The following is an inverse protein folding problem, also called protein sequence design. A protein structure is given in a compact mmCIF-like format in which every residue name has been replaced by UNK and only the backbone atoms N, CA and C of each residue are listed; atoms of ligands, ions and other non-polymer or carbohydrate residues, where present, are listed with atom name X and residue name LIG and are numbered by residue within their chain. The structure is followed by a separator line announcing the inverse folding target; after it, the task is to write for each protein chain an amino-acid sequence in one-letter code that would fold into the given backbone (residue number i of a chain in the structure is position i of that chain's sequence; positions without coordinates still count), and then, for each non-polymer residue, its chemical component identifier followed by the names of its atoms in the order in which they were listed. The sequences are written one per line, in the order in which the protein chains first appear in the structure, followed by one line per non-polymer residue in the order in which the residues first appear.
data_IF_017395856829
#
_entry.id   IF_017395856829
#
_cell.length_a   1.000
_cell.length_b   1.000
_cell.length_c   1.000
_cell.angle_alpha   90.00
_cell.angle_beta   90.00
_cell.angle_gamma   90.00
#
_symmetry.space_group_name_H-M   'P 1'
#
loop_
_entity.id
_entity.type
_entity.pdbx_description
1 polymer ?
#
# COMPACT_ATOMS: atom_id res chain seq x y z
N UNK A 1 -17.48 -20.58 11.44
CA UNK A 1 -17.81 -19.51 11.29
C UNK A 1 -17.40 -19.24 9.66
N UNK A 2 -18.33 -19.17 8.86
CA UNK A 2 -17.90 -19.56 7.50
C UNK A 2 -17.93 -17.85 6.35
N UNK A 3 -16.24 -17.45 6.34
CA UNK A 3 -16.00 -16.84 5.31
C UNK A 3 -17.13 -15.57 4.53
N UNK A 4 -17.46 -14.64 5.14
CA UNK A 4 -17.87 -13.94 3.77
C UNK A 4 -17.70 -12.32 4.70
N UNK A 5 -17.03 -11.10 4.15
CA UNK A 5 -16.77 -10.22 4.53
C UNK A 5 -17.56 -8.86 3.64
N UNK A 6 -18.60 -9.63 2.21
CA UNK A 6 -19.23 -8.63 1.60
C UNK A 6 -20.89 -8.89 1.88
N UNK A 7 -21.29 -7.45 1.93
CA UNK A 7 -22.64 -7.31 2.65
C UNK A 7 -23.77 -7.94 1.45
N UNK A 8 -23.52 -8.62 0.33
CA UNK A 8 -23.92 -9.54 -0.47
C UNK A 8 -23.96 -10.71 -0.28
N UNK A 9 -23.01 -11.19 0.08
CA UNK A 9 -22.97 -12.49 0.52
C UNK A 9 -23.16 -13.05 2.28
N UNK A 10 -24.02 -11.79 3.11
CA UNK A 10 -24.38 -11.75 4.08
C UNK A 10 -25.70 -12.55 4.29
N UNK A 11 -26.33 -11.98 3.06
CA UNK A 11 -27.72 -12.05 3.22
C UNK A 11 -27.81 -14.09 2.67
N UNK A 12 -27.03 -14.52 1.81
CA UNK A 12 -27.04 -15.64 1.16
C UNK A 12 -26.50 -16.78 2.61
N UNK A 13 -25.73 -16.20 3.12
CA UNK A 13 -24.95 -16.94 4.44
C UNK A 13 -26.12 -17.12 5.54
N UNK A 14 -26.93 -16.25 5.51
CA UNK A 14 -28.49 -16.28 6.43
C UNK A 14 -29.49 -17.06 6.12
N UNK A 15 -29.51 -17.24 4.29
CA UNK A 15 -30.42 -17.76 4.19
C UNK A 15 -30.10 -19.19 4.25
N UNK A 16 -28.82 -20.00 3.90
CA UNK A 16 -28.02 -20.99 3.93
C UNK A 16 -28.00 -21.87 5.74
N UNK A 17 -28.16 -20.93 6.68
CA UNK A 17 -28.40 -21.18 8.08
C UNK A 17 -29.92 -21.66 8.22
N UNK A 18 -30.98 -21.41 7.31
CA UNK A 18 -32.39 -21.46 7.80
C UNK A 18 -32.68 -23.11 7.34
N UNK A 19 -33.17 -23.99 8.82
CA UNK A 19 -33.83 -25.41 8.73
C UNK A 19 -35.16 -24.66 8.55
N UNK A 20 -36.17 -25.45 7.43
CA UNK A 20 -37.26 -25.28 6.00
C UNK A 20 -38.36 -25.00 7.32
N UNK A 21 -39.19 -24.01 7.49
CA UNK A 21 -39.61 -23.57 8.67
C UNK A 21 -39.57 -23.01 9.80
N UNK A 22 -37.97 -22.23 10.21
CA UNK A 22 -38.10 -21.38 11.17
C UNK A 22 -38.49 -19.94 11.05
N UNK A 23 -39.27 -19.10 11.68
CA UNK A 23 -39.48 -17.85 11.66
C UNK A 23 -37.91 -17.00 12.77
N UNK A 24 -37.71 -16.16 11.83
CA UNK A 24 -36.59 -15.16 12.66
C UNK A 24 -37.24 -14.73 13.76
N UNK A 25 -36.64 -14.90 14.95
CA UNK A 25 -36.83 -14.32 15.97
C UNK A 25 -35.90 -12.64 16.12
N UNK A 26 -36.55 -11.70 15.65
CA UNK A 26 -36.06 -10.35 15.36
C UNK A 26 -35.68 -10.02 16.82
N UNK A 27 -34.16 -9.89 16.98
CA UNK A 27 -33.79 -9.20 18.54
C UNK A 27 -32.04 -9.81 18.23
N UNK A 28 -31.30 -9.51 17.68
CA UNK A 28 -30.18 -10.02 17.85
C UNK A 28 -29.95 -8.53 17.29
N UNK A 29 -29.00 -7.99 18.21
CA UNK A 29 -28.13 -6.22 18.43
C UNK A 29 -26.68 -7.04 17.18
N UNK A 30 -26.71 -6.58 16.19
CA UNK A 30 -25.37 -6.43 15.52
C UNK A 30 -24.18 -6.11 16.09
N UNK A 31 -23.70 -7.04 16.62
CA UNK A 31 -22.20 -6.79 17.23
C UNK A 31 -21.44 -5.71 15.68
N UNK A 32 -20.52 -4.81 16.47
CA UNK A 32 -19.97 -4.44 15.74
C UNK A 32 -18.41 -5.93 15.24
N UNK A 33 -17.91 -5.96 14.36
CA UNK A 33 -17.10 -7.03 14.06
C UNK A 33 -15.72 -6.79 15.19
N UNK A 34 -15.81 -7.91 15.05
CA UNK A 34 -14.16 -7.72 16.29
C UNK A 34 -12.98 -7.09 15.42
N UNK A 35 -12.47 -6.28 16.26
CA UNK A 35 -11.15 -5.25 16.01
C UNK A 35 -10.25 -6.30 16.89
N UNK A 36 -9.39 -6.58 15.33
CA UNK A 36 -8.28 -7.39 15.47
C UNK A 36 -6.83 -6.42 16.12
N UNK A 37 -6.38 -7.12 17.51
CA UNK A 37 -5.16 -5.53 17.72
C UNK A 37 -3.77 -6.38 17.13
N UNK A 38 -2.96 -5.37 17.87
CA UNK A 38 -1.61 -5.69 17.33
C UNK A 38 -0.94 -7.02 17.73
N UNK A 39 -1.53 -7.20 19.00
CA UNK A 39 -1.42 -8.63 19.91
C UNK A 39 -1.43 -10.08 18.45
N UNK A 40 -2.94 -9.78 18.59
CA UNK A 40 -3.79 -10.53 17.51
C UNK A 40 -2.94 -11.06 16.22
N UNK A 41 -2.49 -9.81 15.28
CA UNK A 41 -2.02 -9.97 14.55
C UNK A 41 -0.70 -10.47 14.28
N UNK A 42 -0.07 -10.80 15.41
CA UNK A 42 1.31 -11.14 15.39
C UNK A 42 1.63 -12.58 14.59
N UNK A 43 2.44 -12.71 14.15
CA UNK A 43 3.14 -13.44 13.43
C UNK A 43 3.69 -14.47 13.94
N UNK A 44 3.87 -14.58 15.17
CA UNK A 44 3.89 -15.54 16.31
C UNK A 44 3.26 -16.42 16.45
N UNK A 45 1.82 -15.91 15.88
CA UNK A 45 0.43 -17.09 16.47
C UNK A 45 -0.10 -17.74 15.40
N UNK A 46 1.20 -17.29 14.21
CA UNK A 46 0.79 -18.22 12.74
C UNK A 46 0.78 -19.21 12.98
N UNK A 47 0.51 -20.73 12.42
CA UNK A 47 0.83 -21.90 12.03
C UNK A 47 2.29 -22.54 11.39
N UNK A 48 2.52 -21.43 10.41
CA UNK A 48 3.88 -21.30 9.82
C UNK A 48 4.79 -20.86 10.49
N UNK A 49 4.88 -19.99 11.70
CA UNK A 49 5.46 -19.69 12.33
C UNK A 49 6.75 -21.00 13.00
N UNK A 50 7.94 -20.71 12.84
CA UNK A 50 9.18 -22.00 12.95
C UNK A 50 10.02 -21.42 14.38
N UNK A 51 9.31 -20.74 15.15
CA UNK A 51 10.19 -19.88 17.00
C UNK A 51 11.45 -19.27 15.77
N UNK A 52 12.67 -19.75 16.23
CA UNK A 52 13.97 -18.85 15.93
C UNK A 52 14.14 -18.38 14.06
N UNK A 53 13.35 -19.37 13.38
CA UNK A 53 13.62 -19.12 11.90
C UNK A 53 12.45 -18.26 11.53
N UNK A 54 11.73 -17.99 12.22
CA UNK A 54 10.89 -17.09 11.86
C UNK A 54 9.65 -17.54 11.01
N UNK A 55 9.09 -16.85 10.28
CA UNK A 55 7.95 -17.41 9.00
C UNK A 55 8.66 -18.14 8.15
N UNK A 56 7.66 -19.57 8.07
CA UNK A 56 8.39 -20.65 6.63
C UNK A 56 7.95 -19.99 5.58
N UNK A 57 6.91 -19.22 5.13
CA UNK A 57 6.43 -19.18 4.36
C UNK A 57 7.41 -17.70 3.31
N UNK A 58 6.92 -17.84 2.19
CA UNK A 58 8.18 -16.16 1.92
C UNK A 58 7.00 -15.14 1.55
N UNK A 59 6.06 -15.39 1.38
CA UNK A 59 4.69 -14.55 1.34
C UNK A 59 3.32 -14.41 2.02
N UNK A 60 3.29 -14.01 3.32
CA UNK A 60 2.21 -14.09 4.52
C UNK A 60 1.26 -13.64 3.81
N UNK A 61 -0.07 -14.78 3.46
CA UNK A 61 -1.54 -14.72 3.29
C UNK A 61 -2.14 -13.40 3.37
N UNK A 62 -2.08 -13.71 4.84
CA UNK A 62 -2.78 -12.39 5.62
C UNK A 62 -1.99 -11.24 6.35
N UNK A 63 -1.01 -10.71 5.26
CA UNK A 63 -0.27 -9.30 5.63
C UNK A 63 -1.03 -8.13 5.58
N UNK A 64 -2.29 -8.06 4.69
CA UNK A 64 -2.61 -6.89 4.67
C UNK A 64 -3.37 -6.81 6.31
N UNK A 65 -4.00 -7.66 7.27
CA UNK A 65 -4.77 -7.89 8.09
C UNK A 65 -3.58 -7.31 9.25
N UNK A 66 -2.40 -8.34 8.58
CA UNK A 66 -1.19 -7.41 9.73
C UNK A 66 -0.84 -6.48 9.78
N UNK A 67 -1.25 -5.72 8.65
CA UNK A 67 -0.63 -4.43 8.49
C UNK A 67 -1.72 -3.57 8.85
N UNK A 68 -3.19 -3.81 9.13
CA UNK A 68 -4.26 -3.06 9.37
C UNK A 68 -4.20 -2.98 10.81
N UNK A 69 -3.75 -3.92 11.74
CA UNK A 69 -3.65 -4.07 13.06
C UNK A 69 -1.93 -3.35 14.06
N UNK A 70 -1.38 -3.04 12.58
CA UNK A 70 0.19 -2.35 12.82
C UNK A 70 1.06 -3.68 13.49
N UNK A 71 0.75 -4.60 13.07
CA UNK A 71 1.26 -5.78 13.46
C UNK A 71 2.67 -6.14 12.26
N UNK A 72 2.69 -5.73 11.43
CA UNK A 72 3.88 -5.80 10.30
C UNK A 72 4.55 -4.92 10.05
N UNK A 73 5.81 -4.25 10.04
CA UNK A 73 5.96 -3.32 9.65
C UNK A 73 6.03 -3.02 7.55
N UNK A 74 5.99 -1.88 7.49
CA UNK A 74 6.57 -1.10 5.97
C UNK A 74 7.23 -2.07 5.33
N UNK A 75 8.59 -1.97 6.01
CA UNK A 75 9.44 -2.98 5.53
C UNK A 75 9.22 -4.72 4.66
N UNK A 76 8.06 -4.77 5.42
CA UNK A 76 7.56 -6.01 5.02
C UNK A 76 6.85 -6.06 3.99
N UNK A 77 5.85 -4.95 3.79
CA UNK A 77 4.91 -4.44 2.90
C UNK A 77 5.42 -4.80 1.47
N UNK A 78 6.63 -3.78 1.63
CA UNK A 78 7.82 -3.34 0.53
C UNK A 78 8.00 -4.78 -0.08
N UNK A 79 9.07 -6.03 0.72
CA UNK A 79 9.99 -7.10 0.77
C UNK A 79 8.43 -7.93 -0.26
N UNK A 80 7.62 -8.20 0.34
CA UNK A 80 6.48 -8.98 -0.35
C UNK A 80 5.92 -8.19 -1.53
N UNK A 81 5.67 -7.42 -1.74
CA UNK A 81 5.41 -6.52 -2.98
C UNK A 81 6.06 -7.13 -4.21
N UNK A 82 7.15 -7.02 -3.82
CA UNK A 82 8.28 -7.09 -4.63
C UNK A 82 8.71 -8.99 -4.44
N UNK A 83 8.72 -9.80 -4.03
CA UNK A 83 9.06 -11.11 -3.81
C UNK A 83 9.24 -11.77 -4.99
N UNK A 84 8.43 -11.64 -6.41
CA UNK A 84 8.32 -12.34 -7.37
C UNK A 84 8.94 -12.43 -8.27
N UNK A 85 9.91 -10.24 -8.27
CA UNK A 85 10.93 -9.88 -9.02
C UNK A 85 11.97 -11.00 -8.93
N UNK A 86 12.53 -11.08 -10.87
CA UNK A 86 13.59 -11.66 -11.01
C UNK A 86 14.89 -10.84 -11.37
N UNK A 87 14.90 -9.91 -11.10
CA UNK A 87 15.86 -8.78 -11.69
C UNK A 87 17.29 -8.27 -10.77
N UNK A 88 17.61 -8.96 -10.53
CA UNK A 88 18.94 -8.97 -9.68
C UNK A 88 19.31 -8.02 -8.96
N UNK A 89 19.88 -6.97 -9.70
CA UNK A 89 20.45 -5.89 -9.51
C UNK A 89 19.62 -5.13 -8.76
N UNK A 90 17.86 -4.92 -8.77
CA UNK A 90 17.06 -4.40 -8.28
C UNK A 90 16.87 -4.48 -7.28
N UNK A 91 16.98 -6.16 -7.42
CA UNK A 91 16.05 -7.06 -5.87
C UNK A 91 17.77 -6.50 -4.60
N UNK A 92 19.26 -6.60 -5.14
CA UNK A 92 20.10 -6.34 -4.22
C UNK A 92 20.04 -4.69 -3.83
N UNK A 93 19.27 -3.83 -4.61
CA UNK A 93 19.35 -2.75 -4.12
C UNK A 93 17.79 -2.52 -3.24
N UNK A 94 16.90 -3.03 -3.43
CA UNK A 94 15.99 -3.17 -2.49
C UNK A 94 16.04 -3.65 -1.59
N UNK A 95 17.14 -4.81 -0.94
CA UNK A 95 17.63 -5.17 0.16
C UNK A 95 18.49 -4.35 1.16
N UNK A 96 19.56 -4.04 -0.20
CA UNK A 96 20.79 -2.66 0.54
C UNK A 96 19.57 -1.57 1.80
N UNK A 97 18.76 -1.21 0.97
CA UNK A 97 17.80 0.26 1.20
C UNK A 97 17.29 -0.48 2.46
N UNK A 98 16.38 -1.58 2.46
CA UNK A 98 15.34 -2.11 3.41
C UNK A 98 16.64 -2.94 4.72
N UNK A 99 17.64 -3.52 3.86
CA UNK A 99 17.85 -4.40 5.57
C UNK A 99 18.77 -3.57 6.18
N UNK A 100 19.56 -2.57 5.73
CA UNK A 100 20.54 -2.00 6.54
C UNK A 100 20.43 -1.18 7.15
N UNK A 101 19.04 -0.77 7.58
CA UNK A 101 18.86 -0.38 8.95
C UNK A 101 19.18 -0.34 10.01
N UNK A 102 20.03 0.32 10.86
CA UNK A 102 20.34 0.43 12.23
C UNK A 102 19.28 1.51 12.80
N UNK A 103 18.92 0.97 13.36
CA UNK A 103 17.82 1.14 14.99
C UNK A 103 16.79 2.01 15.11
N UNK A 104 16.24 2.00 13.85
CA UNK A 104 14.43 2.65 13.58
C UNK A 104 13.30 2.22 12.95
N UNK A 105 12.27 2.68 12.91
CA UNK A 105 11.21 2.01 12.30
C UNK A 105 10.96 3.25 10.52
N UNK A 106 10.97 2.48 9.63
CA UNK A 106 11.05 2.77 8.27
C UNK A 106 9.97 4.17 8.00
N UNK A 107 10.16 5.66 8.25
CA UNK A 107 8.84 6.82 7.68
C UNK A 107 8.67 6.15 6.63
N UNK A 108 6.99 6.46 6.44
CA UNK A 108 6.27 6.21 6.06
C UNK A 108 6.25 7.43 4.90
N UNK A 109 6.69 8.25 4.89
CA UNK A 109 6.63 9.83 4.00
C UNK A 109 8.00 10.46 4.04
N UNK A 110 8.44 11.21 3.25
CA UNK A 110 9.36 11.80 2.91
C UNK A 110 10.07 12.78 3.82
N UNK A 111 8.92 13.79 4.52
CA UNK A 111 8.51 14.75 5.89
C UNK A 111 7.52 14.73 5.86
N UNK A 112 7.26 15.57 7.09
CA UNK A 112 6.07 15.86 7.48
C UNK A 112 4.91 16.50 6.38
N UNK A 113 6.05 17.47 5.59
CA UNK A 113 4.87 17.92 4.39
C UNK A 113 4.50 17.59 3.66
N UNK A 114 5.25 16.26 3.11
CA UNK A 114 5.07 14.85 2.38
C UNK A 114 3.41 14.57 2.98
N UNK A 115 3.51 14.18 4.30
CA UNK A 115 2.29 13.19 5.08
C UNK A 115 0.94 13.90 5.31
N UNK A 116 1.54 15.62 5.37
CA UNK A 116 0.34 16.30 5.92
C UNK A 116 -0.83 16.81 4.76
N UNK A 117 -0.01 16.77 3.51
CA UNK A 117 0.05 17.22 2.10
C UNK A 117 -0.93 15.30 1.48
N UNK A 118 -0.29 14.15 1.62
CA UNK A 118 -0.50 13.11 0.84
C UNK A 118 -2.86 13.42 2.31
N UNK A 119 -2.32 13.28 3.29
CA UNK A 119 -3.34 13.15 3.90
C UNK A 119 -4.32 14.41 3.72
N UNK A 120 -4.09 15.39 3.20
CA UNK A 120 -5.40 16.44 3.41
C UNK A 120 -5.62 16.18 1.82
N UNK A 121 -5.29 16.00 0.73
CA UNK A 121 -5.20 15.85 -0.54
C UNK A 121 -6.15 14.32 -1.20
N UNK A 122 -6.40 13.45 0.20
CA UNK A 122 -6.44 11.97 0.04
C UNK A 122 -8.52 12.22 0.03
N UNK A 123 -8.62 13.11 1.01
CA UNK A 123 -9.83 13.44 1.77
C UNK A 123 -10.52 13.77 0.61
N UNK A 124 -9.91 14.54 -0.56
CA UNK A 124 -10.21 15.61 -1.83
C UNK A 124 -11.13 14.76 -2.68
N UNK A 125 -10.23 13.53 -2.82
CA UNK A 125 -10.53 12.16 -3.69
C UNK A 125 -12.12 11.31 -3.73
N UNK A 126 -12.97 11.37 -4.48
CA UNK A 126 -14.10 10.54 -4.75
C UNK A 126 -13.34 9.15 -4.53
N UNK A 127 -14.18 8.01 -3.40
CA UNK A 127 -13.65 6.87 -3.54
C UNK A 127 -12.36 6.39 -4.15
N UNK A 128 -11.55 6.74 -3.79
CA UNK A 128 -9.93 6.52 -4.67
C UNK A 128 -9.46 4.87 -4.18
N UNK A 129 -9.68 4.38 -5.33
CA UNK A 129 -8.79 3.18 -4.98
C UNK A 129 -7.41 3.09 -4.64
N UNK A 130 -6.70 2.02 -4.50
CA UNK A 130 -5.05 2.40 -3.92
C UNK A 130 -4.11 2.35 -5.18
N UNK A 131 -4.49 2.42 -6.07
CA UNK A 131 -3.35 2.87 -7.53
C UNK A 131 -3.73 4.51 -7.12
N UNK A 132 -4.63 5.00 -7.25
CA UNK A 132 -4.77 6.37 -7.70
C UNK A 132 -4.48 6.93 -6.29
N UNK A 133 -4.25 6.55 -4.93
CA UNK A 133 -3.20 6.61 -3.40
C UNK A 133 -2.15 6.80 -3.92
N UNK A 134 -1.39 5.48 -4.35
CA UNK A 134 -0.25 5.11 -4.71
C UNK A 134 0.44 6.73 -5.51
N UNK A 135 -0.76 6.80 -6.71
CA UNK A 135 -0.15 8.07 -7.05
C UNK A 135 0.35 9.19 -6.83
N UNK A 136 -1.31 9.76 -5.73
CA UNK A 136 -1.26 10.35 -5.02
C UNK A 136 -0.03 10.74 -4.05
N UNK A 137 0.09 9.83 -3.86
CA UNK A 137 1.48 10.01 -2.63
C UNK A 137 2.69 10.28 -3.51
N UNK A 138 2.96 9.94 -4.33
CA UNK A 138 4.33 9.89 -5.79
C UNK A 138 4.30 11.30 -5.76
N UNK A 139 2.90 12.17 -6.17
CA UNK A 139 2.80 13.25 -6.47
C UNK A 139 3.20 14.48 -5.39
N UNK A 140 2.79 14.05 -4.13
CA UNK A 140 2.72 14.90 -3.09
C UNK A 140 3.85 14.77 -2.58
N UNK A 141 4.51 13.80 -2.96
CA UNK A 141 6.19 13.92 -2.28
C UNK A 141 7.06 15.50 -2.94
N UNK A 142 7.06 15.66 -4.24
CA UNK A 142 7.75 16.81 -4.98
C UNK A 142 6.65 18.06 -5.31
N UNK A 143 7.36 19.08 -4.70
CA UNK A 143 6.29 20.16 -4.70
C UNK A 143 5.95 20.74 -6.37
N UNK A 144 6.64 20.04 -7.68
CA UNK A 144 6.75 21.04 -8.50
C UNK A 144 5.96 19.41 -9.72
N UNK A 145 6.14 18.69 -9.09
CA UNK A 145 4.87 17.49 -9.30
C UNK A 145 3.58 17.93 -8.69
N UNK A 146 3.50 18.36 -7.81
CA UNK A 146 2.14 18.52 -7.30
C UNK A 146 1.24 19.73 -7.95
N UNK A 147 2.46 20.67 -8.12
CA UNK A 147 1.91 22.11 -8.63
C UNK A 147 1.13 21.75 -9.82
N UNK A 148 2.02 21.09 -10.73
CA UNK A 148 1.44 20.99 -11.67
C UNK A 148 0.14 19.59 -12.03
N UNK A 149 0.12 18.50 -10.86
CA UNK A 149 -0.90 17.37 -10.81
C UNK A 149 -1.61 18.03 -10.46
N UNK A 150 -1.96 18.92 -9.52
CA UNK A 150 -3.13 19.80 -8.91
C UNK A 150 -4.17 20.69 -10.34
N UNK A 151 -3.15 21.16 -11.29
CA UNK A 151 -4.28 21.82 -11.85
C UNK A 151 -4.74 20.81 -12.95
N UNK A 152 -4.41 19.02 -12.75
CA UNK A 152 -5.04 17.95 -13.70
C UNK A 152 -5.97 17.76 -12.70
N UNK A 153 -6.18 17.78 -11.82
CA UNK A 153 -7.13 17.20 -10.77
C UNK A 153 -8.41 17.72 -10.49
N UNK A 154 -9.19 17.13 -11.41
CA UNK A 154 -10.95 17.84 -11.85
C UNK A 154 -11.62 16.57 -10.99
N UNK A 155 -13.00 17.20 -10.13
CA UNK A 155 -14.24 16.08 -9.82
C UNK A 155 -13.63 15.15 -8.77
N UNK A 156 -12.79 15.26 -8.05
CA UNK A 156 -11.82 13.98 -7.18
C UNK A 156 -11.17 13.45 -7.48
N UNK A 157 -11.18 13.40 -8.99
CA UNK A 157 -9.60 12.54 -9.79
C UNK A 157 -8.62 13.33 -10.41
N UNK A 158 -7.30 12.12 -10.57
CA UNK A 158 -6.33 12.81 -10.83
C UNK A 158 -6.35 12.62 -12.82
N UNK A 159 -6.07 13.23 -13.03
CA UNK A 159 -6.18 12.76 -14.66
C UNK A 159 -4.50 13.06 -15.09
N UNK A 160 -3.75 12.13 -14.80
CA UNK A 160 -2.13 12.08 -15.33
C UNK A 160 -2.30 11.79 -16.67
N UNK A 161 -2.79 11.42 -17.48
CA UNK A 161 -3.17 11.01 -19.13
C UNK A 161 -2.82 12.43 -19.70
N UNK A 162 -3.53 13.40 -19.32
CA UNK A 162 -3.00 14.21 -19.81
C UNK A 162 -2.33 15.45 -19.34
N UNK A 163 -1.64 14.82 -18.40
CA UNK A 163 -0.43 16.39 -17.23
C UNK A 163 0.84 15.84 -18.21
N UNK A 164 1.52 16.57 -18.50
CA UNK A 164 2.51 17.17 -19.23
C UNK A 164 3.88 17.86 -18.20
N UNK A 165 4.60 17.04 -17.86
CA UNK A 165 5.96 17.36 -16.98
C UNK A 165 6.77 18.79 -17.81
N UNK A 166 6.88 19.36 -17.57
CA UNK A 166 8.13 20.34 -18.36
C UNK A 166 10.02 20.16 -17.47
N UNK A 167 10.64 20.78 -17.78
CA UNK A 167 12.41 20.28 -17.35
C UNK A 167 11.87 20.04 -15.74
N UNK A 168 12.15 19.26 -15.28
CA UNK A 168 12.08 18.68 -13.99
C UNK A 168 13.49 18.10 -13.16
N UNK A 169 13.52 17.61 -12.17
CA UNK A 169 14.58 16.94 -11.48
C UNK A 169 14.13 15.08 -12.19
N UNK A 170 15.35 13.90 -12.66
CA UNK A 170 15.71 12.87 -12.71
C UNK A 170 14.69 12.28 -11.78
N UNK A 171 14.81 12.51 -10.59
CA UNK A 171 13.43 11.98 -9.07
C UNK A 171 12.47 12.29 -9.74
N UNK A 172 12.04 13.38 -9.65
CA UNK A 172 10.74 13.92 -10.34
C UNK A 172 10.34 13.38 -11.44
N UNK A 173 10.80 13.43 -12.77
CA UNK A 173 10.50 12.46 -13.44
C UNK A 173 10.02 10.84 -13.28
N UNK A 174 11.30 10.19 -12.65
CA UNK A 174 10.99 9.13 -12.36
C UNK A 174 9.84 8.65 -11.41
N UNK A 175 9.40 9.53 -10.43
CA UNK A 175 8.37 9.79 -9.90
C UNK A 175 6.77 9.83 -10.55
N UNK A 176 7.54 10.75 -11.39
CA UNK A 176 6.09 10.88 -12.35
C UNK A 176 5.56 9.54 -13.36
N UNK A 177 6.97 8.83 -13.42
CA UNK A 177 6.44 7.60 -14.59
C UNK A 177 5.60 6.65 -13.41
N UNK A 178 6.14 6.40 -12.62
CA UNK A 178 5.71 5.40 -11.85
C UNK A 178 3.91 5.71 -11.57
N UNK A 179 4.01 7.23 -10.74
CA UNK A 179 2.32 7.49 -10.85
C UNK A 179 1.59 7.43 -12.39
N UNK A 180 2.09 7.35 -12.91
CA UNK A 180 1.57 7.42 -14.83
C UNK A 180 0.82 5.87 -14.38
N UNK A 181 2.08 4.38 -14.24
CA UNK A 181 2.39 3.64 -14.45
C UNK A 181 0.89 2.60 -13.22
N UNK A 182 0.91 3.07 -12.58
CA UNK A 182 -0.47 3.35 -11.30
C UNK A 182 -1.55 3.45 -11.60
N UNK A 183 -1.84 4.29 -12.82
CA UNK A 183 -3.45 4.67 -13.77
C UNK A 183 -3.49 4.13 -14.72
N UNK A 184 -2.40 4.15 -15.51
CA UNK A 184 -2.58 3.70 -17.56
C UNK A 184 -2.56 2.20 -17.09
N UNK A 185 -2.07 1.29 -16.39
CA UNK A 185 -1.63 -0.42 -16.18
C UNK A 185 -0.58 0.03 -17.30
N UNK A 186 0.29 0.73 -17.93
CA UNK A 186 1.04 0.53 -19.52
C UNK A 186 2.32 0.98 -18.33
N UNK A 187 3.35 -0.12 -18.44
CA UNK A 187 4.96 0.11 -17.99
C UNK A 187 5.19 1.28 -19.11
N UNK A 188 5.64 2.35 -17.80
CA UNK A 188 6.44 3.44 -17.64
C UNK A 188 7.58 3.42 -17.62
N UNK A 189 8.34 2.49 -16.00
CA UNK A 189 9.61 2.78 -15.90
C UNK A 189 9.93 1.16 -15.52
N UNK A 190 11.31 0.75 -15.92
CA UNK A 190 11.72 -0.42 -16.18
C UNK A 190 12.55 -0.84 -14.94
N UNK A 191 12.35 -2.17 -14.34
CA UNK A 191 13.19 -2.22 -13.51
C UNK A 191 15.09 -2.08 -13.79
N UNK A 192 15.45 -2.42 -14.68
CA UNK A 192 16.74 -1.29 -14.99
C UNK A 192 17.07 -0.28 -14.62
N UNK A 193 16.07 0.75 -15.05
CA UNK A 193 16.16 2.18 -14.48
C UNK A 193 16.00 2.32 -12.74
N UNK A 194 14.85 2.21 -12.49
CA UNK A 194 14.97 1.53 -10.88
C UNK A 194 16.24 0.62 -10.14
N UNK A 195 16.81 0.00 -10.59
CA UNK A 195 18.48 -0.39 -9.90
C UNK A 195 19.52 0.85 -10.33
N UNK A 196 19.38 1.03 -11.22
CA UNK A 196 20.50 2.45 -11.54
C UNK A 196 19.81 3.63 -10.23
N UNK A 197 21.45 3.74 -10.02
CA UNK A 197 21.31 4.78 -8.79
C UNK A 197 21.55 6.53 -9.32
N UNK A 198 22.31 6.44 -10.49
CA UNK A 198 22.48 7.76 -11.31
C UNK A 198 21.03 8.21 -11.91
N UNK A 199 20.12 7.11 -12.39
CA UNK A 199 18.58 7.87 -12.68
C UNK A 199 17.77 7.48 -11.52
N UNK A 200 17.75 7.01 -10.68
CA UNK A 200 16.70 7.00 -9.40
C UNK A 200 17.73 7.42 -8.53
N UNK A 201 17.36 8.31 -7.62
CA UNK A 201 18.19 8.82 -6.08
C UNK A 201 17.64 7.11 -5.18
N UNK A 202 18.55 7.11 -4.25
CA UNK A 202 17.71 6.28 -3.17
C UNK A 202 16.40 6.63 -2.36
N UNK A 203 16.20 7.71 -2.52
CA UNK A 203 15.25 8.51 -1.91
C UNK A 203 14.00 8.32 -2.76
N UNK A 204 13.92 8.62 -4.53
CA UNK A 204 12.95 8.70 -5.49
C UNK A 204 12.36 6.57 -5.12
N UNK A 205 13.73 5.95 -5.45
CA UNK A 205 13.36 4.52 -5.22
C UNK A 205 12.79 4.26 -3.96
N UNK A 206 12.74 4.56 -2.63
CA UNK A 206 11.98 4.25 -1.73
C UNK A 206 10.70 4.72 -1.80
N UNK A 207 10.64 5.86 -2.56
CA UNK A 207 8.95 6.43 -2.51
C UNK A 207 8.23 5.60 -3.57
N UNK A 208 8.82 5.49 -4.33
CA UNK A 208 8.32 4.41 -5.62
C UNK A 208 8.09 2.70 -4.75
N UNK A 209 8.75 2.33 -4.39
CA UNK A 209 8.42 1.32 -3.55
C UNK A 209 7.85 1.40 -2.45
N UNK A 210 7.67 2.12 -1.83
CA UNK A 210 6.43 2.81 -0.23
C UNK A 210 4.88 3.19 -1.60
N UNK A 211 5.15 3.14 -2.87
CA UNK A 211 3.32 3.83 -3.35
C UNK A 211 3.64 2.51 -3.73
N UNK A 212 4.26 1.43 -4.55
CA UNK A 212 3.73 0.14 -4.86
C UNK A 212 3.60 -0.64 -3.58
N UNK A 213 3.46 -1.07 -2.50
CA UNK A 213 3.12 -1.06 -1.31
C UNK A 213 2.00 -1.24 -1.32
N UNK A 214 1.76 0.59 -0.92
CA UNK A 214 0.27 0.78 -1.28
C UNK A 214 -0.77 0.52 -1.88
N UNK A 215 0.10 0.88 -3.55
CA UNK A 215 -1.06 0.10 -4.78
C UNK A 215 -1.61 -1.25 -3.96
N UNK A 216 -0.61 -2.26 -3.85
CA UNK A 216 -0.99 -3.34 -3.25
C UNK A 216 -2.21 -3.71 -2.10
N UNK A 217 -1.78 -3.01 -0.75
CA UNK A 217 -2.15 -2.89 0.08
C UNK A 217 -3.26 -2.03 0.64
N UNK A 218 -3.07 -0.94 0.22
CA UNK A 218 -3.57 0.04 0.28
C UNK A 218 -2.67 1.91 1.38
N UNK A 219 -3.43 2.17 2.46
CA UNK A 219 -3.47 3.58 2.79
C UNK A 219 -2.76 3.07 4.09
N UNK A 220 -3.00 1.57 4.57
CA UNK A 220 -2.83 1.15 6.09
C UNK A 220 -1.12 0.81 6.00
N UNK A 221 -0.75 0.59 4.63
CA UNK A 221 0.84 0.91 4.67
C UNK A 221 1.82 1.92 5.27
N UNK A 222 0.83 3.13 5.23
CA UNK A 222 0.84 4.33 5.71
C UNK A 222 0.93 4.86 7.40
N UNK A 223 0.52 4.21 7.74
CA UNK A 223 -0.15 3.96 9.47
C UNK A 223 1.30 3.67 10.17
N UNK A 224 2.22 4.40 10.51
CA UNK A 224 3.07 4.39 11.55
C UNK A 224 2.84 4.24 12.93
N UNK A 225 3.09 4.01 13.61
CA UNK A 225 2.51 4.08 15.24
C UNK A 225 2.79 5.62 15.16
N UNK A 226 2.06 6.09 15.77
CA UNK A 226 2.33 7.48 17.04
C UNK A 226 2.31 6.32 18.66
#
# INVERSE_FOLDING_TARGET
MYFTNTPSLNSMEAIMKRPPGGIQQGGGRKRKPYQYTKADCSCRLCPHYQGKKGCAVSVCPVLNIRLECSAAPLEEAVQSTFSEVTHTPFKQRLQRIYKEKRGGEWLPYQNSVHQKKFETESLKLLYPDNKSLAALYLLTADYTLWSEARRHTQSGRIDLKNMHIGPVSPDSYALWKAAREFQTEEKQITLGELADREMVSDKAFRLIMQAAAVARFGKVVLQGKE
#
